data_IF_947675284687
#
_entry.id   IF_947675284687
#
_cell.length_a   1.000
_cell.length_b   1.000
_cell.length_c   1.000
_cell.angle_alpha   90.00
_cell.angle_beta   90.00
_cell.angle_gamma   90.00
#
_symmetry.space_group_name_H-M   'P 1'
#
loop_
_entity.id
_entity.type
_entity.pdbx_description
1 polymer ?
#
# COMPACT_ATOMS: atom_id res chain seq x y z
N UNK A 1 0.73 -29.40 -18.01
CA UNK A 1 -0.17 -29.15 -17.30
C UNK A 1 -0.41 -29.41 -15.82
N UNK A 2 0.42 -30.47 -15.20
CA UNK A 2 0.50 -30.52 -13.95
C UNK A 2 1.45 -29.96 -13.20
N UNK A 3 2.36 -29.54 -13.58
CA UNK A 3 2.94 -28.53 -12.70
C UNK A 3 2.59 -27.13 -12.70
N UNK A 4 1.35 -26.59 -13.44
CA UNK A 4 0.85 -25.41 -12.96
C UNK A 4 -0.06 -25.67 -12.32
N UNK A 5 -0.87 -26.22 -12.29
CA UNK A 5 -1.46 -26.77 -11.02
C UNK A 5 -0.46 -27.35 -9.64
N UNK A 6 0.53 -27.64 -9.69
CA UNK A 6 1.19 -28.00 -8.61
C UNK A 6 2.02 -26.71 -7.95
N UNK A 7 2.41 -25.58 -9.17
CA UNK A 7 2.52 -24.19 -8.66
C UNK A 7 1.00 -23.63 -7.79
N UNK A 8 0.23 -23.54 -8.28
CA UNK A 8 -1.17 -23.01 -7.92
C UNK A 8 -1.48 -23.68 -6.45
N UNK A 9 -1.21 -24.94 -5.80
CA UNK A 9 -1.02 -25.66 -4.75
C UNK A 9 -0.66 -25.53 -4.23
N UNK A 10 0.69 -24.88 -4.14
CA UNK A 10 1.74 -24.23 -3.45
C UNK A 10 2.17 -23.36 -2.91
N UNK A 11 1.64 -22.34 -4.01
CA UNK A 11 0.42 -21.17 -3.42
C UNK A 11 -0.44 -20.96 -2.28
N UNK A 12 -1.48 -22.06 -2.62
CA UNK A 12 -2.61 -22.13 -2.25
C UNK A 12 -2.66 -22.44 -0.74
N UNK A 13 -1.69 -23.05 -0.03
CA UNK A 13 -1.31 -23.59 1.45
C UNK A 13 -1.21 -22.24 1.94
N UNK A 14 -2.12 -21.76 2.73
CA UNK A 14 -2.41 -20.42 3.19
C UNK A 14 -1.78 -20.41 4.54
N UNK A 15 -0.75 -21.04 4.84
CA UNK A 15 -0.09 -20.51 6.01
C UNK A 15 0.19 -18.55 6.23
N UNK A 16 -1.15 -18.31 6.23
CA UNK A 16 -1.36 -16.94 6.77
C UNK A 16 -1.41 -16.95 8.00
N UNK A 17 -0.66 -16.58 8.84
CA UNK A 17 -0.88 -16.40 10.77
C UNK A 17 -1.55 -15.10 10.67
N UNK A 18 -2.46 -15.25 11.60
CA UNK A 18 -3.41 -13.66 11.93
C UNK A 18 -2.17 -12.48 12.25
N UNK A 19 -1.44 -12.67 13.13
CA UNK A 19 0.12 -11.72 13.33
C UNK A 19 0.18 -10.95 11.82
N UNK A 20 0.34 -11.75 10.51
CA UNK A 20 1.47 -11.11 9.91
C UNK A 20 -0.08 -10.51 9.21
N UNK A 21 -1.63 -10.67 9.17
CA UNK A 21 -2.21 -9.92 8.54
C UNK A 21 -2.67 -8.61 9.14
N UNK A 22 -2.48 -8.72 10.31
CA UNK A 22 -3.01 -7.72 11.62
C UNK A 22 -1.52 -6.83 10.89
N UNK A 23 0.00 -7.05 11.13
CA UNK A 23 1.05 -6.42 10.70
C UNK A 23 0.60 -5.09 9.46
N UNK A 24 0.09 -6.14 8.43
CA UNK A 24 0.53 -5.48 7.02
C UNK A 24 -0.73 -4.52 6.83
N UNK A 25 -1.94 -4.80 7.58
CA UNK A 25 -2.95 -3.93 7.53
C UNK A 25 -2.92 -2.68 8.68
N UNK A 26 -1.85 -3.05 9.80
CA UNK A 26 -1.49 -1.53 10.22
C UNK A 26 -0.67 -0.90 9.75
N UNK A 27 0.40 -1.64 9.21
CA UNK A 27 1.38 -0.72 8.27
C UNK A 27 0.79 0.04 6.98
N UNK A 28 -0.11 -0.23 6.55
CA UNK A 28 -0.79 0.41 4.76
C UNK A 28 -2.26 1.12 5.41
N UNK A 29 -2.41 1.05 6.46
CA UNK A 29 -3.64 1.99 7.14
C UNK A 29 -3.23 3.18 7.47
N UNK A 30 -1.59 2.89 8.43
CA UNK A 30 -0.88 4.00 8.90
C UNK A 30 -0.43 5.15 7.76
N UNK A 31 0.58 4.72 6.81
CA UNK A 31 1.07 4.82 5.59
C UNK A 31 -0.18 5.86 4.52
N UNK A 32 -1.11 5.25 4.47
CA UNK A 32 -2.62 5.80 3.76
C UNK A 32 -3.00 6.85 4.52
N UNK A 33 -3.60 6.61 6.39
CA UNK A 33 -3.89 7.62 6.60
C UNK A 33 -2.62 9.02 6.90
N UNK A 34 -1.15 8.61 7.31
CA UNK A 34 -0.23 9.37 6.92
C UNK A 34 -0.21 10.80 5.72
N UNK A 35 -0.70 10.12 4.76
CA UNK A 35 -0.76 10.79 3.15
C UNK A 35 -1.77 11.38 3.27
N UNK A 36 -2.93 11.24 3.15
CA UNK A 36 -4.31 11.43 3.51
C UNK A 36 -4.36 12.72 4.31
N UNK A 37 -4.04 12.76 5.28
CA UNK A 37 -3.52 13.83 5.88
C UNK A 37 -2.61 14.91 6.19
N UNK A 38 -1.36 14.31 5.13
CA UNK A 38 -1.03 15.27 4.29
C UNK A 38 -1.38 16.28 3.42
N UNK A 39 -2.04 15.54 2.59
CA UNK A 39 -3.13 16.02 1.16
C UNK A 39 -3.89 16.93 1.80
N UNK A 40 -4.38 16.84 2.81
CA UNK A 40 -5.84 17.67 3.48
C UNK A 40 -5.23 19.16 3.67
N UNK A 41 -3.69 18.91 4.07
CA UNK A 41 -3.14 20.06 4.95
C UNK A 41 -2.11 20.85 3.46
N UNK A 42 -1.99 19.94 2.31
CA UNK A 42 -1.69 20.68 1.24
C UNK A 42 -2.54 21.35 0.06
N UNK A 43 -3.83 20.86 0.40
CA UNK A 43 -4.78 21.49 -0.33
C UNK A 43 -5.35 22.98 -0.03
N UNK A 44 -5.00 23.19 1.40
CA UNK A 44 -5.25 24.91 2.56
C UNK A 44 -4.52 25.53 1.17
N UNK A 45 -3.01 25.03 0.50
CA UNK A 45 -1.93 25.99 0.33
C UNK A 45 -2.67 27.00 -1.76
N UNK A 46 -3.56 26.17 -2.18
CA UNK A 46 -3.86 26.65 -3.48
C UNK A 46 -2.98 26.16 -4.54
N UNK A 47 -1.90 25.04 -4.20
CA UNK A 47 -0.95 25.40 -4.87
C UNK A 47 -1.06 23.73 -6.16
N UNK A 48 -1.72 23.75 -7.33
CA UNK A 48 -1.88 22.79 -7.80
C UNK A 48 -0.43 21.57 -8.15
N UNK A 49 0.65 21.99 -8.26
CA UNK A 49 1.84 21.49 -8.50
C UNK A 49 2.29 20.85 -7.34
N UNK A 50 1.77 21.66 -5.95
CA UNK A 50 2.64 20.76 -4.57
C UNK A 50 1.62 19.62 -4.61
N UNK A 51 0.18 19.80 -4.97
CA UNK A 51 -0.86 18.68 -4.83
C UNK A 51 -0.62 17.60 -5.94
N UNK A 52 0.02 17.56 -6.91
CA UNK A 52 0.05 16.50 -7.65
C UNK A 52 1.58 16.20 -7.34
N UNK A 53 2.86 16.84 -7.07
CA UNK A 53 4.06 16.48 -6.43
C UNK A 53 3.81 15.31 -5.22
N UNK A 54 2.49 15.60 -4.38
CA UNK A 54 2.15 14.81 -3.32
C UNK A 54 1.96 13.27 -3.90
N UNK A 55 0.59 13.60 -4.61
CA UNK A 55 0.20 12.15 -5.18
C UNK A 55 1.59 11.53 -6.19
N UNK A 56 2.40 11.69 -6.92
CA UNK A 56 3.65 11.40 -7.26
C UNK A 56 4.26 10.80 -6.27
N UNK A 57 4.97 11.66 -4.94
CA UNK A 57 5.48 11.71 -3.95
C UNK A 57 4.89 10.27 -3.01
N UNK A 58 3.76 10.31 -2.96
CA UNK A 58 3.08 9.23 -2.04
C UNK A 58 3.35 7.90 -2.30
N UNK A 59 3.06 7.79 -4.28
CA UNK A 59 2.91 6.23 -5.09
C UNK A 59 4.40 6.31 -5.24
N UNK A 60 5.44 6.87 -5.01
CA UNK A 60 6.90 6.42 -5.00
C UNK A 60 7.22 6.17 -3.68
N UNK A 61 6.53 7.10 -2.66
CA UNK A 61 7.29 7.46 -1.30
C UNK A 61 6.97 5.54 -0.69
N UNK A 62 5.49 5.31 -0.90
CA UNK A 62 4.47 3.77 -0.40
C UNK A 62 5.79 2.52 -0.94
N UNK A 63 5.94 3.28 -2.25
CA UNK A 63 6.82 1.41 -2.85
C UNK A 63 8.25 1.33 -1.81
N UNK A 64 8.76 2.68 -1.67
CA UNK A 64 9.92 2.47 -1.30
C UNK A 64 9.91 2.18 0.53
N UNK A 65 8.91 2.77 1.18
CA UNK A 65 8.27 2.22 2.31
C UNK A 65 8.10 0.51 2.22
N UNK A 66 7.10 0.06 1.34
CA UNK A 66 6.82 -1.24 1.07
C UNK A 66 8.02 -2.34 1.02
N UNK A 67 8.87 -1.53 0.47
CA UNK A 67 10.31 -2.58 -0.14
C UNK A 67 10.92 -2.52 1.25
N UNK A 68 11.39 -1.52 2.02
CA UNK A 68 11.98 -1.39 3.52
C UNK A 68 11.64 -2.04 4.34
N UNK A 69 9.90 -2.08 4.66
CA UNK A 69 9.37 -2.78 5.25
C UNK A 69 9.50 -4.40 4.95
N UNK A 70 9.46 -5.03 3.58
CA UNK A 70 9.34 -6.33 3.20
C UNK A 70 10.75 -7.08 3.81
N UNK A 71 11.98 -5.99 3.51
CA UNK A 71 13.12 -6.39 4.09
C UNK A 71 12.95 -6.59 5.36
N UNK A 72 12.52 -5.52 5.99
CA UNK A 72 12.73 -5.54 7.72
C UNK A 72 12.29 -7.36 8.01
N UNK A 73 10.77 -7.11 7.69
CA UNK A 73 9.78 -8.08 7.65
C UNK A 73 10.56 -9.74 7.34
N UNK A 74 10.99 -9.81 6.03
CA UNK A 74 11.78 -11.11 5.95
C UNK A 74 13.06 -11.84 6.39
N UNK A 75 13.72 -10.33 7.18
CA UNK A 75 14.71 -10.65 8.38
C UNK A 75 14.76 -10.74 9.98
N UNK A 76 13.30 -10.26 10.15
CA UNK A 76 13.34 -10.20 12.06
C UNK A 76 12.75 -11.68 12.11
N UNK A 77 10.99 -11.88 11.09
CA UNK A 77 10.37 -12.92 11.18
C UNK A 77 10.48 -14.22 10.68
N UNK A 78 11.16 -14.07 9.59
CA UNK A 78 11.47 -15.50 8.74
C UNK A 78 10.18 -16.29 8.71
N UNK A 79 9.20 -15.37 7.49
CA UNK A 79 8.12 -16.02 7.64
C UNK A 79 7.87 -17.43 6.97
N UNK A 80 7.74 -18.58 7.45
CA UNK A 80 7.88 -19.73 7.15
C UNK A 80 7.42 -20.23 5.58
N UNK A 81 6.16 -19.15 4.93
CA UNK A 81 5.85 -19.27 3.90
C UNK A 81 6.00 -18.18 2.89
N UNK A 82 5.30 -18.09 1.84
CA UNK A 82 5.43 -16.69 0.67
C UNK A 82 3.79 -16.39 0.38
N UNK A 83 2.88 -17.01 1.16
CA UNK A 83 1.37 -16.13 0.97
C UNK A 83 1.64 -15.26 1.52
N UNK A 84 2.35 -14.94 2.13
CA UNK A 84 2.28 -13.20 3.08
C UNK A 84 2.86 -12.17 2.00
N UNK A 85 3.75 -12.50 0.88
CA UNK A 85 3.61 -11.73 0.01
C UNK A 85 2.49 -11.35 -0.56
N UNK A 86 1.78 -12.36 -1.14
CA UNK A 86 0.11 -12.43 -1.96
C UNK A 86 -1.03 -11.42 -1.25
N UNK A 87 -0.72 -11.28 0.35
CA UNK A 87 -1.38 -10.50 1.02
C UNK A 87 -1.00 -9.21 0.95
N UNK A 88 0.57 -8.74 0.99
CA UNK A 88 0.86 -7.77 0.68
C UNK A 88 0.78 -6.60 -0.83
N UNK A 89 0.77 -7.38 -1.60
CA UNK A 89 0.85 -6.86 -2.89
C UNK A 89 -0.64 -6.61 -2.74
N UNK A 90 -1.46 -7.57 -2.25
CA UNK A 90 -2.94 -7.19 -2.34
C UNK A 90 -3.52 -6.01 -1.87
N UNK A 91 -2.70 -5.64 -0.27
CA UNK A 91 -3.63 -4.70 0.60
C UNK A 91 -2.74 -3.47 -0.33
N UNK A 92 -1.20 -3.45 -0.67
CA UNK A 92 -0.69 -2.18 -1.74
C UNK A 92 -1.67 -1.64 -2.65
N UNK A 93 -2.06 -2.82 -3.58
CA UNK A 93 -3.19 -2.28 -4.38
C UNK A 93 -4.12 -1.91 -3.87
N UNK A 94 -4.46 -2.32 -3.04
CA UNK A 94 -6.05 -1.95 -2.35
C UNK A 94 -6.09 -0.39 -1.31
N UNK A 95 -5.06 -0.61 -0.74
CA UNK A 95 -4.77 0.93 -0.09
C UNK A 95 -4.27 2.23 -1.18
N UNK A 96 -3.24 1.79 -2.07
CA UNK A 96 -2.88 2.55 -3.38
C UNK A 96 -4.38 3.37 -4.24
N UNK A 97 -5.03 2.34 -4.82
CA UNK A 97 -6.28 2.45 -5.58
C UNK A 97 -7.35 3.31 -4.36
N UNK A 98 -7.89 2.97 -3.05
CA UNK A 98 -8.35 4.13 -2.05
C UNK A 98 -7.74 5.35 -2.34
N UNK A 99 -6.49 5.46 -1.67
CA UNK A 99 -5.95 6.38 -1.45
C UNK A 99 -5.94 7.34 -2.97
N UNK A 100 -5.53 7.10 -4.13
CA UNK A 100 -5.62 7.89 -4.95
C UNK A 100 -6.99 8.04 -5.49
N UNK A 101 -8.03 7.29 -5.40
CA UNK A 101 -9.61 7.80 -5.42
C UNK A 101 -9.67 9.05 -4.39
N UNK A 102 -9.35 9.16 -2.99
CA UNK A 102 -9.31 10.30 -2.33
C UNK A 102 -8.65 11.37 -2.42
N UNK A 103 -7.44 10.98 -3.14
CA UNK A 103 -6.82 12.39 -3.54
C UNK A 103 -7.02 12.87 -4.74
N UNK A 104 -8.10 12.57 -5.42
CA UNK A 104 -8.66 12.70 -6.99
C UNK A 104 -9.65 13.52 -6.72
N UNK A 105 -10.19 12.79 -5.37
CA UNK A 105 -11.68 13.46 -4.82
C UNK A 105 -11.47 14.99 -4.84
N UNK A 106 -10.27 15.38 -3.77
CA UNK A 106 -10.28 16.20 -3.22
C UNK A 106 -9.32 17.47 -3.86
N UNK A 107 -8.83 16.78 -4.95
CA UNK A 107 -8.42 17.94 -6.46
C UNK A 107 -9.95 18.25 -6.83
N UNK A 108 -10.86 17.70 -6.91
CA UNK A 108 -12.49 18.14 -7.31
C UNK A 108 -12.40 19.04 -6.80
N UNK A 109 -12.26 19.14 -5.34
CA UNK A 109 -13.25 20.09 -4.32
C UNK A 109 -12.52 21.19 -4.51
N UNK A 110 -11.33 21.19 -4.39
CA UNK A 110 -10.45 22.50 -4.47
C UNK A 110 -10.18 23.46 -5.90
N UNK A 111 -10.30 22.77 -7.37
CA UNK A 111 -9.85 23.41 -8.62
C UNK A 111 -11.42 24.95 -8.11
N UNK A 112 -10.85 25.26 -8.28
CA UNK A 112 -12.12 27.21 -9.01
C UNK A 112 -11.87 26.49 -10.47
N UNK A 113 -13.13 26.35 -10.86
CA UNK A 113 -13.72 26.83 -12.33
C UNK A 113 -12.80 28.27 -13.07
#
# INVERSE_FOLDING_TARGET
MLGIAMGIWWLAQPRLTIMEVIVQLLFFALLTGGILWAAHRAVHQANVNLFTALILGSVMGKLILSLIFLFIYTRTLLPDGRSFLVLFFTLYLGYTVYEVRALVRLSRTTSPG
#
